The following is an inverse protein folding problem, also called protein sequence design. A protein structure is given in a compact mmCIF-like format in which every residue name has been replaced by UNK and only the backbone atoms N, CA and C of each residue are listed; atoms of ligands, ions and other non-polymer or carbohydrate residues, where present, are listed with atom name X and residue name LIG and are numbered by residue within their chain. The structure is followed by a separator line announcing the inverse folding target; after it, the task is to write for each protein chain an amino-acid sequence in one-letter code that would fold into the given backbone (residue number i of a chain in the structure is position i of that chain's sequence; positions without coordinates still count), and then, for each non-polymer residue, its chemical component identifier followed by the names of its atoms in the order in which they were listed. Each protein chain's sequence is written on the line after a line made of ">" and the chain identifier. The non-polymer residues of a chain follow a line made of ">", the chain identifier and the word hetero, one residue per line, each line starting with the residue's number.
data_IF_011097297254
#
_entry.id   IF_011097297254
#
_cell.length_a   1.000
_cell.length_b   1.000
_cell.length_c   1.000
_cell.angle_alpha   90.00
_cell.angle_beta   90.00
_cell.angle_gamma   90.00
#
_symmetry.space_group_name_H-M   'P 1'
#
loop_
_entity.id
_entity.type
_entity.pdbx_description
1 polymer ?
#
# COMPACT_ATOMS: atom_id res chain seq x y z
N UNK A 1 -11.17 6.34 -4.55
CA UNK A 1 -11.84 7.88 -4.04
C UNK A 1 -12.14 7.28 -2.18
N UNK A 2 -11.48 6.23 -2.24
CA UNK A 2 -12.01 5.84 -0.52
C UNK A 2 -11.03 6.07 0.23
N UNK A 3 -9.83 6.35 0.06
CA UNK A 3 -9.23 7.11 0.69
C UNK A 3 -9.15 8.20 1.00
N UNK A 4 -9.18 9.68 0.07
CA UNK A 4 -9.66 10.72 0.63
C UNK A 4 -10.65 10.99 0.56
N UNK A 5 -12.03 10.18 0.92
CA UNK A 5 -13.13 10.29 1.39
C UNK A 5 -13.45 10.18 2.64
N UNK A 6 -12.84 8.95 3.05
CA UNK A 6 -12.60 7.86 4.53
C UNK A 6 -11.71 9.61 5.30
N UNK A 7 -10.47 9.61 4.90
CA UNK A 7 -9.54 10.37 5.36
C UNK A 7 -9.68 11.77 5.17
N UNK A 8 -10.13 12.20 4.31
CA UNK A 8 -10.53 13.41 4.22
C UNK A 8 -11.51 14.36 4.73
N UNK A 9 -12.41 13.66 5.39
CA UNK A 9 -13.54 14.51 6.29
C UNK A 9 -13.43 13.98 7.92
N UNK A 10 -12.39 13.10 8.00
CA UNK A 10 -12.08 13.18 9.98
C UNK A 10 -11.15 15.03 9.89
N UNK A 11 -10.57 15.69 9.53
CA UNK A 11 -10.22 16.80 9.82
C UNK A 11 -11.53 18.03 9.36
N UNK A 12 -12.55 17.67 9.03
CA UNK A 12 -13.89 18.02 9.39
C UNK A 12 -14.37 17.62 10.69
N UNK A 13 -14.06 16.51 11.07
CA UNK A 13 -15.09 15.70 12.12
C UNK A 13 -14.29 15.78 13.38
N UNK A 14 -12.63 15.84 13.13
CA UNK A 14 -11.68 16.12 14.53
C UNK A 14 -10.69 17.33 13.87
N UNK A 15 -10.83 18.72 14.81
CA UNK A 15 -9.58 19.25 14.83
C UNK A 15 -8.13 18.77 15.17
N UNK A 16 -8.29 17.74 15.97
CA UNK A 16 -7.09 16.99 16.20
C UNK A 16 -6.28 16.42 14.84
N UNK A 17 -6.66 15.75 13.95
CA UNK A 17 -6.81 15.39 12.44
C UNK A 17 -5.87 16.15 11.90
N UNK A 18 -5.61 17.47 11.88
CA UNK A 18 -4.66 18.62 11.31
C UNK A 18 -3.12 18.80 11.82
N UNK A 19 -3.11 18.29 13.41
CA UNK A 19 -2.02 17.82 13.85
C UNK A 19 -0.85 17.12 13.54
N UNK A 20 0.60 17.93 13.18
CA UNK A 20 1.75 17.39 12.82
C UNK A 20 1.88 15.58 13.53
N UNK A 21 1.53 15.34 14.26
CA UNK A 21 2.26 13.94 14.88
C UNK A 21 0.32 12.69 13.47
N UNK A 22 0.03 13.37 12.63
CA UNK A 22 -0.98 12.50 12.07
C UNK A 22 0.16 12.03 10.65
N UNK A 23 1.20 11.35 11.55
CA UNK A 23 2.06 9.82 10.56
C UNK A 23 1.41 9.24 9.49
N UNK A 24 0.23 9.83 8.80
CA UNK A 24 -0.67 8.84 7.93
C UNK A 24 0.48 8.27 6.34
N UNK A 25 0.65 7.71 5.98
CA UNK A 25 0.93 7.49 4.67
C UNK A 25 -0.03 6.73 3.78
N UNK A 26 -0.14 6.73 2.22
CA UNK A 26 -0.60 5.85 1.48
C UNK A 26 0.34 5.53 0.52
N UNK A 27 -0.22 4.25 -0.13
CA UNK A 27 0.12 4.47 -1.33
C UNK A 27 -0.58 5.02 -2.58
N UNK A 28 0.09 5.38 -3.43
CA UNK A 28 -0.88 5.97 -4.87
C UNK A 28 0.14 5.40 -6.35
N UNK A 29 -1.15 4.83 -7.17
CA UNK A 29 -0.53 4.64 -8.41
C UNK A 29 0.77 5.29 -9.17
N UNK A 30 1.78 5.43 -9.86
CA UNK A 30 2.54 6.18 -10.61
C UNK A 30 1.81 7.06 -11.54
N UNK A 31 1.57 5.82 -12.08
CA UNK A 31 0.71 6.68 -13.72
C UNK A 31 -0.26 7.20 -13.30
N UNK A 32 -1.08 7.12 -12.08
CA UNK A 32 -2.08 7.79 -12.05
C UNK A 32 -2.08 8.88 -11.22
N UNK A 33 -1.79 8.95 -9.73
CA UNK A 33 -1.27 9.57 -9.30
C UNK A 33 -0.03 11.01 -9.38
N UNK A 34 0.50 10.17 -10.20
CA UNK A 34 2.32 11.01 -10.38
C UNK A 34 2.41 10.86 -12.13
N UNK A 35 1.47 11.20 -12.52
CA UNK A 35 1.13 11.56 -13.84
C UNK A 35 1.50 12.83 -14.92
N UNK A 36 1.66 14.07 -13.68
CA UNK A 36 1.66 15.09 -14.02
C UNK A 36 2.58 15.44 -13.03
N UNK A 37 3.59 17.12 -13.27
CA UNK A 37 4.12 17.86 -11.87
C UNK A 37 3.45 18.66 -10.54
N UNK A 38 2.04 18.93 -11.18
CA UNK A 38 1.16 19.17 -9.91
C UNK A 38 0.49 18.65 -9.48
N UNK A 39 -0.27 17.49 -10.12
CA UNK A 39 -0.94 16.34 -9.56
C UNK A 39 0.08 15.59 -8.25
N UNK A 40 1.58 15.31 -9.05
CA UNK A 40 2.56 14.93 -8.37
C UNK A 40 3.17 15.28 -6.82
N UNK A 41 2.86 16.43 -6.72
CA UNK A 41 3.42 17.24 -6.01
C UNK A 41 2.34 17.26 -4.81
N UNK A 42 0.69 17.43 -5.50
CA UNK A 42 -0.22 17.33 -4.42
C UNK A 42 -0.22 15.84 -3.71
N UNK A 43 0.02 15.25 -4.51
CA UNK A 43 -0.16 13.56 -3.26
C UNK A 43 1.41 13.37 -2.89
N UNK A 44 1.99 13.88 -3.21
CA UNK A 44 3.49 14.25 -2.50
C UNK A 44 3.07 14.60 -0.70
N UNK A 45 2.31 16.35 -1.11
CA UNK A 45 2.08 16.71 0.26
C UNK A 45 1.04 16.20 1.12
N UNK A 46 0.19 15.18 0.52
CA UNK A 46 -0.79 14.27 0.85
C UNK A 46 -0.46 13.06 1.53
N UNK A 47 0.96 13.14 1.63
CA UNK A 47 1.76 11.88 2.25
C UNK A 47 1.38 10.55 1.95
N UNK A 48 1.02 10.80 0.16
CA UNK A 48 1.37 9.31 -0.58
C UNK A 48 2.82 9.26 -1.63
N UNK A 49 2.82 7.61 -1.35
CA UNK A 49 4.28 7.56 -2.24
C UNK A 49 3.66 6.67 -3.26
N UNK A 50 4.64 6.76 -4.25
CA UNK A 50 4.49 6.23 -5.46
C UNK A 50 4.61 4.95 -5.72
N UNK A 51 3.89 4.15 -5.79
CA UNK A 51 3.89 2.60 -6.60
C UNK A 51 3.59 2.22 -7.69
N UNK A 52 4.63 2.00 -8.37
CA UNK A 52 4.51 0.83 -9.52
C UNK A 52 4.19 0.09 -9.65
N UNK A 53 3.60 -0.21 -10.89
CA UNK A 53 2.13 -1.79 -11.32
C UNK A 53 3.33 -2.27 -12.17
N UNK A 54 3.00 -3.49 -12.29
CA UNK A 54 3.67 -4.64 -12.98
C UNK A 54 3.08 -4.47 -14.56
N UNK A 55 1.87 -4.17 -14.79
CA UNK A 55 1.15 -3.97 -15.88
C UNK A 55 1.39 -2.51 -16.70
N UNK A 56 1.92 -1.13 -16.28
CA UNK A 56 2.23 -0.23 -16.49
C UNK A 56 4.13 0.29 -16.76
N UNK A 57 4.56 -0.74 -15.91
CA UNK A 57 6.05 -0.34 -15.91
C UNK A 57 6.67 -1.46 -15.06
N UNK A 58 7.84 -1.46 -15.64
CA UNK A 58 8.90 -2.42 -15.72
C UNK A 58 9.30 -2.17 -14.24
N UNK A 59 9.24 -1.45 -13.35
CA UNK A 59 10.16 -0.62 -12.46
C UNK A 59 8.98 -1.37 -11.32
N UNK A 60 7.48 -1.61 -11.59
CA UNK A 60 6.77 -2.39 -10.93
C UNK A 60 6.72 -3.95 -10.10
N UNK A 61 6.43 -4.21 -8.79
CA UNK A 61 6.18 -5.05 -8.58
C UNK A 61 7.11 -5.01 -6.77
N UNK A 62 7.02 -6.21 -6.37
CA UNK A 62 7.63 -6.48 -5.12
C UNK A 62 8.50 -5.60 -3.70
N UNK A 63 9.38 -5.81 -4.94
CA UNK A 63 10.83 -5.00 -4.43
C UNK A 63 11.27 -3.53 -4.75
N UNK A 64 10.03 -2.75 -5.13
CA UNK A 64 10.81 -1.22 -5.45
C UNK A 64 10.85 -0.58 -4.39
N UNK A 65 11.29 0.70 -4.30
CA UNK A 65 12.05 1.10 -3.86
C UNK A 65 10.80 1.53 -2.39
N UNK A 66 9.88 2.50 -3.02
CA UNK A 66 8.74 2.39 -2.35
C UNK A 66 8.67 1.67 -1.42
N UNK A 67 8.62 0.65 -0.89
CA UNK A 67 7.99 -0.50 -0.35
C UNK A 67 9.05 -0.27 0.93
N UNK A 68 10.47 -0.06 0.60
CA UNK A 68 11.21 0.23 1.73
C UNK A 68 11.04 1.22 2.29
N UNK A 69 10.49 2.29 1.73
CA UNK A 69 10.35 3.49 2.58
C UNK A 69 9.00 3.27 3.31
N UNK A 70 8.55 2.38 2.87
CA UNK A 70 7.34 2.31 3.89
C UNK A 70 7.81 1.15 4.74
N UNK A 71 8.24 0.24 4.74
CA UNK A 71 8.68 -0.69 6.08
C UNK A 71 9.68 0.60 6.82
N UNK A 72 10.35 1.10 6.68
CA UNK A 72 11.09 2.46 7.46
C UNK A 72 10.43 3.04 8.27
N UNK A 73 9.35 3.40 7.55
CA UNK A 73 8.04 4.65 7.98
C UNK A 73 7.69 3.62 9.34
N UNK A 74 7.15 2.60 9.18
CA UNK A 74 7.01 1.40 10.03
C UNK A 74 7.46 1.01 11.02
N UNK A 75 9.20 1.32 11.07
CA UNK A 75 10.28 1.28 12.23
C UNK A 75 10.96 2.42 12.76
N UNK A 76 11.34 2.35 13.78
CA UNK A 76 12.29 3.49 14.13
C UNK A 76 13.61 3.89 13.63
N UNK A 77 13.34 5.34 13.43
CA UNK A 77 14.00 5.90 11.91
C UNK A 77 14.73 6.45 12.48
N UNK A 78 15.82 7.57 11.98
CA UNK A 78 15.80 8.19 10.95
C UNK A 78 16.59 7.50 9.68
N UNK A 79 16.28 6.78 8.55
CA UNK A 79 16.60 6.74 7.84
C UNK A 79 17.32 6.63 6.33
N UNK A 80 18.55 6.77 6.00
CA UNK A 80 19.21 7.20 4.91
C UNK A 80 18.00 6.61 3.55
N UNK A 81 18.61 7.67 2.43
CA UNK A 81 17.50 7.24 1.31
C UNK A 81 18.24 6.49 0.32
N UNK A 82 19.55 5.34 1.04
CA UNK A 82 20.47 4.60 0.21
C UNK A 82 19.53 3.55 0.41
N UNK A 83 19.74 2.47 -0.25
CA UNK A 83 20.64 2.33 -1.67
C UNK A 83 19.64 3.02 -2.77
N UNK A 84 18.40 3.86 -2.65
CA UNK A 84 17.97 4.03 -3.36
C UNK A 84 18.02 5.69 -3.37
N UNK A 85 19.12 6.24 -3.36
CA UNK A 85 19.14 8.09 -3.59
C UNK A 85 18.81 8.30 -4.60
N UNK A 86 18.37 9.69 -5.06
CA UNK A 86 17.60 10.13 -6.48
C UNK A 86 19.06 10.42 -6.79
N UNK A 87 19.50 11.12 -8.12
CA UNK A 87 20.68 11.26 -8.45
C UNK A 87 20.49 12.90 -7.63
N UNK A 88 22.26 13.37 -7.72
CA UNK A 88 22.31 14.59 -7.35
C UNK A 88 21.84 15.73 -7.79
N UNK A 89 21.20 15.57 -9.28
CA UNK A 89 20.69 16.60 -9.57
C UNK A 89 19.24 17.18 -9.59
N UNK A 90 18.80 15.97 -8.88
CA UNK A 90 17.37 15.92 -8.46
C UNK A 90 16.79 15.91 -6.84
N UNK A 91 18.05 16.18 -5.86
CA UNK A 91 18.08 16.12 -4.65
C UNK A 91 17.46 17.55 -4.72
N UNK A 92 17.09 18.74 -4.86
CA UNK A 92 16.67 19.87 -4.83
C UNK A 92 15.29 19.89 -5.42
N UNK A 93 14.78 21.11 -4.69
CA UNK A 93 13.50 21.89 -5.56
C UNK A 93 13.38 22.27 -6.30
N UNK A 94 12.72 21.76 -7.35
CA UNK A 94 12.59 22.58 -8.77
C UNK A 94 11.68 22.50 -9.62
N UNK A 95 11.36 23.44 -10.27
CA UNK A 95 10.16 23.36 -11.50
C UNK A 95 10.31 21.92 -12.19
N UNK A 96 11.17 21.46 -12.23
CA UNK A 96 11.49 19.60 -12.73
C UNK A 96 11.21 18.81 -11.70
N UNK A 97 11.47 19.26 -10.08
CA UNK A 97 11.76 18.35 -9.07
C UNK A 97 10.68 18.67 -8.27
N UNK A 98 9.31 18.52 -8.26
CA UNK A 98 8.29 18.77 -7.34
C UNK A 98 8.35 18.33 -6.11
N UNK A 99 8.71 16.73 -6.13
CA UNK A 99 8.60 15.88 -5.36
C UNK A 99 9.33 16.03 -4.59
N UNK A 100 10.50 16.75 -3.81
CA UNK A 100 11.25 16.69 -3.30
C UNK A 100 10.94 17.57 -1.97
N UNK A 101 12.02 17.70 -0.84
CA UNK A 101 11.05 18.95 0.02
C UNK A 101 12.09 19.94 -0.33
N UNK A 102 11.53 21.44 -0.26
CA UNK A 102 12.04 22.36 -0.40
C UNK A 102 12.41 23.00 0.47
N UNK A 103 12.29 22.63 1.72
CA UNK A 103 13.19 23.12 3.12
C UNK A 103 14.54 22.21 3.75
N UNK A 104 14.83 21.58 3.39
CA UNK A 104 15.64 20.79 3.74
C UNK A 104 17.23 20.75 2.74
N UNK A 105 18.07 21.21 3.40
CA UNK A 105 19.54 21.21 3.20
C UNK A 105 20.57 19.96 2.77
N UNK A 106 19.67 18.68 3.30
CA UNK A 106 19.93 17.98 3.36
C UNK A 106 19.73 16.84 1.96
N UNK A 107 20.20 15.93 1.43
CA UNK A 107 19.30 14.88 0.44
C UNK A 107 18.47 14.18 0.80
N UNK A 108 17.30 14.17 0.89
CA UNK A 108 16.52 13.78 1.29
C UNK A 108 15.56 12.82 -0.04
N UNK A 109 15.86 12.96 -1.21
CA UNK A 109 15.37 12.51 -2.15
C UNK A 109 15.68 10.77 -2.27
N UNK A 110 14.50 9.99 -2.67
CA UNK A 110 14.88 8.22 -3.11
C UNK A 110 14.19 8.80 -4.53
N UNK A 111 14.69 7.58 -5.34
CA UNK A 111 14.42 7.58 -7.08
C UNK A 111 13.50 6.05 -6.70
N UNK A 112 12.51 5.80 -7.77
CA UNK A 112 11.94 5.00 -8.36
C UNK A 112 12.20 4.05 -9.44
N UNK A 113 12.55 4.84 -10.12
CA UNK A 113 13.52 4.22 -11.79
C UNK A 113 15.01 4.14 -11.91
N UNK A 114 15.40 5.25 -11.11
CA UNK A 114 17.09 5.38 -11.25
C UNK A 114 16.91 6.89 -11.47
N UNK A 115 15.60 7.26 -12.24
CA UNK A 115 16.21 9.15 -13.26
C UNK A 115 15.07 9.61 -12.27
N UNK A 116 14.10 9.19 -11.71
CA UNK A 116 13.24 10.10 -10.69
C UNK A 116 13.20 10.72 -9.54
N UNK A 117 12.67 11.58 -8.95
CA UNK A 117 13.02 12.12 -7.52
C UNK A 117 11.44 11.92 -6.74
N UNK A 118 11.96 11.45 -5.68
CA UNK A 118 10.32 11.24 -4.95
C UNK A 118 11.07 11.70 -3.02
N UNK A 119 10.16 12.65 -2.54
CA UNK A 119 10.41 12.57 -1.11
C UNK A 119 10.38 11.29 -0.83
N UNK A 120 12.07 10.86 0.53
CA UNK A 120 12.04 9.89 1.40
C UNK A 120 11.69 9.93 2.86
N UNK A 121 10.03 10.24 2.97
CA UNK A 121 9.86 10.25 4.30
C UNK A 121 10.96 9.38 5.33
N UNK A 122 11.32 8.43 5.43
CA UNK A 122 12.35 8.23 6.27
C UNK A 122 13.11 8.52 6.73
N UNK A 123 13.53 9.32 5.89
CA UNK A 123 14.65 10.28 6.15
C UNK A 123 14.25 11.67 7.35
N UNK A 124 13.27 11.44 7.90
CA UNK A 124 12.76 12.45 8.97
C UNK A 124 12.40 11.52 10.37
N UNK A 125 13.18 11.94 11.05
CA UNK A 125 13.36 11.21 12.38
C UNK A 125 11.24 11.41 13.13
N UNK A 126 11.01 11.90 12.64
CA UNK A 126 9.82 12.70 13.04
C UNK A 126 8.28 11.67 12.31
N UNK A 127 9.33 11.16 11.10
CA UNK A 127 7.69 9.98 10.84
C UNK A 127 8.39 8.54 11.18
N UNK A 128 9.58 8.74 12.04
CA UNK A 128 9.20 6.94 12.54
C UNK A 128 7.92 6.54 13.61
N UNK A 129 7.75 4.96 13.26
CA UNK A 129 6.46 4.88 13.83
C UNK A 129 4.88 5.43 13.41
N UNK A 130 5.36 5.45 11.96
CA UNK A 130 4.12 6.29 11.47
C UNK A 130 3.03 5.22 10.58
N UNK A 131 1.97 5.23 10.48
CA UNK A 131 0.70 4.05 10.36
C UNK A 131 0.37 4.32 8.54
N UNK A 132 0.43 2.99 8.08
CA UNK A 132 -0.07 3.40 6.74
C UNK A 132 -1.31 2.66 6.28
N UNK A 133 -1.89 3.18 5.38
CA UNK A 133 -3.34 2.98 5.20
C UNK A 133 -3.04 2.42 3.88
N UNK A 134 -3.61 1.23 3.26
CA UNK A 134 -3.34 0.07 1.82
C UNK A 134 -4.53 -0.36 1.58
N UNK A 135 -4.71 -0.44 0.27
CA UNK A 135 -5.63 -1.44 -0.46
C UNK A 135 -5.27 -2.32 -0.86
N UNK A 136 -4.81 -4.02 -0.04
CA UNK A 136 -3.76 -5.16 -0.78
C UNK A 136 -4.94 -5.29 -2.30
N UNK A 137 -5.66 -5.10 -2.46
CA UNK A 137 -6.48 -6.01 -4.22
C UNK A 137 -5.38 -5.33 -4.87
N UNK A 138 -5.26 -4.19 -4.57
CA UNK A 138 -4.22 -3.28 -5.89
C UNK A 138 -4.90 -2.74 -7.51
N UNK A 139 -6.57 -3.26 -7.49
CA UNK A 139 -7.40 -2.29 -8.30
C UNK A 139 -8.87 -2.29 -7.55
N UNK A 140 -9.60 -1.55 -7.98
CA UNK A 140 -11.25 -0.97 -7.94
C UNK A 140 -11.82 -2.42 -8.33
N UNK A 141 -12.37 -3.08 -7.33
CA UNK A 141 -13.36 -4.14 -7.90
C UNK A 141 -15.18 -4.01 -7.40
N UNK A 142 -15.67 -3.74 -8.09
CA UNK A 142 -17.38 -3.57 -7.65
C UNK A 142 -17.83 -5.01 -7.80
N UNK A 143 -18.20 -5.89 -6.95
CA UNK A 143 -18.51 -6.80 -7.22
C UNK A 143 -20.34 -7.03 -6.63
N UNK A 144 -20.92 -8.11 -6.84
CA UNK A 144 -22.42 -7.67 -6.91
C UNK A 144 -23.07 -8.51 -5.16
N UNK A 145 -21.99 -9.58 -5.07
CA UNK A 145 -22.15 -9.95 -3.83
C UNK A 145 -21.25 -9.26 -2.62
N UNK A 146 -20.69 -8.79 -3.29
CA UNK A 146 -19.34 -7.69 -2.36
C UNK A 146 -17.97 -8.55 -1.81
N UNK A 147 -17.63 -9.35 -2.31
CA UNK A 147 -16.30 -10.32 -2.75
C UNK A 147 -15.55 -9.64 -2.80
N UNK A 148 -14.18 -9.57 -2.20
CA UNK A 148 -12.71 -9.17 -2.03
C UNK A 148 -12.03 -10.20 -3.26
N UNK A 149 -10.75 -9.47 -3.88
CA UNK A 149 -10.42 -9.98 -4.67
C UNK A 149 -8.66 -10.39 -3.98
N UNK A 150 -8.07 -11.54 -4.21
CA UNK A 150 -6.95 -11.74 -3.89
C UNK A 150 -5.80 -10.47 -3.12
N UNK A 151 -5.49 -10.97 -1.87
CA UNK A 151 -4.26 -9.46 -1.64
C UNK A 151 -2.95 -9.68 -2.64
N UNK A 152 -2.61 -8.66 -2.86
CA UNK A 152 -0.97 -8.18 -3.48
C UNK A 152 0.32 -8.99 -2.31
N UNK A 153 1.08 -9.78 -2.24
CA UNK A 153 1.77 -9.97 -1.52
C UNK A 153 2.90 -8.70 -0.95
N UNK A 154 2.32 -7.28 -1.47
CA UNK A 154 3.29 -6.20 -0.92
C UNK A 154 3.28 -5.94 0.64
N UNK A 155 2.00 -6.35 0.93
CA UNK A 155 1.14 -5.97 2.91
C UNK A 155 2.15 -7.36 3.62
N UNK A 156 2.55 -8.48 3.34
CA UNK A 156 3.18 -9.12 4.03
C UNK A 156 4.40 -8.55 4.30
N UNK A 157 5.45 -8.03 3.46
CA UNK A 157 6.93 -6.96 3.94
C UNK A 157 6.67 -6.24 4.91
N UNK A 158 5.44 -5.19 4.84
CA UNK A 158 5.18 -4.55 6.24
C UNK A 158 5.04 -5.56 7.28
N UNK A 159 4.71 -6.11 7.18
CA UNK A 159 4.69 -7.24 8.65
C UNK A 159 5.71 -7.66 8.85
N UNK A 160 6.21 -8.63 7.48
CA UNK A 160 7.49 -9.06 8.14
C UNK A 160 8.56 -8.35 8.49
N UNK A 161 8.82 -7.80 7.36
CA UNK A 161 10.49 -7.03 7.59
C UNK A 161 10.36 -5.75 8.53
N UNK A 162 8.96 -4.67 9.06
CA UNK A 162 9.12 -3.89 9.80
C UNK A 162 10.25 -4.38 11.26
N UNK A 163 11.39 -3.47 11.67
CA UNK A 163 11.90 -3.83 12.77
C UNK A 163 10.52 -4.33 13.84
N UNK A 164 9.67 -3.65 14.60
CA UNK A 164 8.53 -3.81 15.18
C UNK A 164 7.71 -4.74 14.30
N UNK A 165 6.42 -5.16 14.97
CA UNK A 165 5.52 -5.69 14.35
C UNK A 165 4.13 -4.70 14.49
N UNK A 166 3.72 -4.09 13.04
CA UNK A 166 3.05 -2.61 13.47
C UNK A 166 1.78 -3.37 13.85
N UNK A 167 0.80 -2.63 14.37
CA UNK A 167 -0.64 -3.19 14.39
C UNK A 167 -1.87 -3.41 13.20
N UNK A 168 -2.07 -3.94 12.95
CA UNK A 168 -3.26 -4.12 12.29
C UNK A 168 -4.77 -3.78 12.29
N UNK A 169 -5.16 -2.95 12.37
CA UNK A 169 -6.36 -2.82 11.66
C UNK A 169 -7.52 -3.16 10.63
N UNK A 170 -8.14 -3.91 10.43
CA UNK A 170 -8.50 -4.08 9.24
C UNK A 170 -9.99 -3.67 8.81
N UNK A 171 -10.24 -3.16 7.78
CA UNK A 171 -11.22 -2.12 7.50
C UNK A 171 -12.37 -2.62 6.06
N UNK A 172 -13.18 -2.33 6.49
CA UNK A 172 -14.41 -2.83 5.42
C UNK A 172 -14.99 -1.47 5.67
N UNK A 173 -14.80 -1.20 3.85
CA UNK A 173 -15.68 -0.20 2.91
C UNK A 173 -16.68 -0.84 1.82
N UNK A 174 -17.88 -0.07 2.20
CA UNK A 174 -19.28 -0.01 1.52
C UNK A 174 -19.83 0.97 0.67
N UNK A 175 -20.55 0.97 -0.05
CA UNK A 175 -21.20 2.04 -1.03
C UNK A 175 -20.65 3.19 -1.28
N UNK A 176 -19.10 3.17 -1.75
CA UNK A 176 -18.54 3.91 -2.63
C UNK A 176 -19.09 3.38 -4.17
N UNK A 177 -19.13 2.32 -4.24
CA UNK A 177 -19.53 1.67 -5.35
C UNK A 177 -20.70 2.63 -6.21
N UNK A 178 -21.88 2.72 -5.37
CA UNK A 178 -23.03 3.12 -5.47
C UNK A 178 -22.82 4.95 -5.88
N UNK A 179 -22.22 5.50 -5.25
CA UNK A 179 -21.30 6.74 -5.32
C UNK A 179 -20.85 7.06 -6.48
N UNK A 180 -20.15 6.33 -6.93
CA UNK A 180 -19.15 6.44 -7.93
C UNK A 180 -18.34 4.98 -8.97
N UNK A 181 -20.04 4.21 -9.25
CA UNK A 181 -20.20 3.16 -9.84
C UNK A 181 -19.46 3.00 -11.66
N UNK A 182 -18.52 2.09 -11.44
CA UNK A 182 -17.90 2.05 -12.68
C UNK A 182 -18.89 2.41 -14.41
N UNK A 183 -19.98 1.86 -14.06
CA UNK A 183 -20.68 1.82 -15.34
C UNK A 183 -21.29 3.44 -15.54
N UNK A 184 -20.93 4.24 -15.08
CA UNK A 184 -21.74 5.74 -14.95
C UNK A 184 -21.29 6.09 -16.21
N UNK A 185 -22.05 6.95 -17.23
CA UNK A 185 -22.53 7.15 -18.53
C UNK A 185 -21.80 8.88 -18.20
N UNK A 186 -21.71 9.62 -18.81
CA UNK A 186 -20.91 11.23 -18.78
C UNK A 186 -22.06 11.66 -18.19
N UNK A 187 -21.73 13.12 -17.20
CA UNK A 187 -20.31 13.24 -16.72
C UNK A 187 -20.02 12.10 -15.63
N UNK A 188 -19.08 11.20 -15.93
CA UNK A 188 -18.03 10.38 -15.09
C UNK A 188 -17.69 11.03 -13.69
N UNK A 189 -17.67 12.00 -13.71
CA UNK A 189 -16.64 12.79 -12.34
C UNK A 189 -17.70 13.37 -11.39
N UNK A 190 -18.94 13.07 -11.51
CA UNK A 190 -19.92 13.68 -10.61
C UNK A 190 -20.44 12.53 -10.20
N UNK A 191 -19.85 12.70 -8.54
CA UNK A 191 -20.42 11.58 -7.66
C UNK A 191 -22.19 11.31 -7.47
N UNK A 192 -22.76 10.45 -7.15
CA UNK A 192 -24.33 10.37 -6.97
C UNK A 192 -24.46 10.98 -5.17
N UNK A 193 -25.58 12.07 -5.39
CA UNK A 193 -25.43 12.16 -3.67
C UNK A 193 -26.62 11.34 -3.29
N UNK A 194 -26.78 11.41 -1.88
CA UNK A 194 -27.95 10.91 -0.98
C UNK A 194 -28.01 9.24 -1.26
N UNK A 195 -26.48 8.72 -1.04
CA UNK A 195 -25.84 6.97 -1.14
C UNK A 195 -25.13 7.16 0.02
N UNK A 196 -25.45 5.71 0.77
CA UNK A 196 -25.12 5.35 2.27
C UNK A 196 -23.70 4.97 1.80
N UNK A 197 -22.92 5.44 2.28
CA UNK A 197 -21.34 5.40 2.40
C UNK A 197 -21.25 4.55 4.59
N UNK A 198 -20.54 3.10 4.55
CA UNK A 198 -20.27 2.78 5.57
C UNK A 198 -18.61 1.95 5.85
N UNK A 199 -18.44 2.79 6.64
CA UNK A 199 -16.82 2.16 6.75
C UNK A 199 -16.64 0.94 8.81
N UNK A 200 -16.30 0.19 8.37
CA UNK A 200 -16.41 -0.76 9.59
C UNK A 200 -14.92 -1.34 9.83
N UNK A 201 -14.50 -0.53 11.34
CA UNK A 201 -13.31 -0.76 11.52
C UNK A 201 -13.48 -2.52 12.50
N UNK A 202 -12.26 -3.26 12.16
CA UNK A 202 -12.28 -4.20 13.06
C UNK A 202 -11.87 -4.26 14.16
N UNK A 203 -11.80 -4.94 15.41
CA UNK A 203 -10.57 -4.94 16.52
C UNK A 203 -9.18 -5.23 15.67
N UNK A 204 -8.31 -4.19 16.47
CA UNK A 204 -6.79 -4.65 16.31
C UNK A 204 -6.39 -6.35 16.21
N UNK A 205 -5.62 -6.07 15.38
CA UNK A 205 -5.17 -7.99 15.09
C UNK A 205 -4.32 -8.19 16.32
N UNK A 206 -4.61 -9.71 17.28
CA UNK A 206 -3.21 -10.07 17.92
C UNK A 206 -1.96 -10.26 16.84
N UNK A 207 -1.31 -9.55 17.44
CA UNK A 207 0.03 -9.64 16.80
C UNK A 207 0.96 -11.11 16.66
N UNK A 208 0.57 -11.36 18.04
CA UNK A 208 1.47 -12.64 18.52
C UNK A 208 0.88 -14.08 17.99
N UNK A 209 -0.34 -13.61 18.15
CA UNK A 209 -1.69 -14.51 17.62
C UNK A 209 -1.66 -14.93 16.35
N UNK A 210 -1.71 -13.82 15.56
CA UNK A 210 -1.58 -13.95 14.01
C UNK A 210 0.32 -14.02 13.24
N UNK A 211 0.24 -13.09 13.97
CA UNK A 211 1.71 -12.87 12.98
C UNK A 211 3.59 -13.42 14.18
N UNK A 212 3.30 -13.64 15.02
CA UNK A 212 4.24 -14.23 15.85
C UNK A 212 5.40 -15.39 15.35
N UNK A 213 4.49 -16.04 15.20
CA UNK A 213 4.85 -17.30 13.92
C UNK A 213 6.26 -16.75 13.04
N UNK A 214 5.32 -16.56 12.35
CA UNK A 214 5.89 -15.80 10.72
C UNK A 214 6.60 -15.04 10.95
N UNK A 215 6.55 -13.99 11.79
CA UNK A 215 7.70 -13.13 12.16
C UNK A 215 9.31 -13.93 12.95
N UNK A 216 8.92 -14.42 13.56
CA UNK A 216 10.31 -15.57 14.48
C UNK A 216 10.85 -16.54 13.28
N UNK A 217 10.21 -16.55 11.87
CA UNK A 217 10.50 -17.68 11.24
C UNK A 217 11.00 -16.81 10.22
N UNK A 218 10.67 -15.80 10.00
CA UNK A 218 11.32 -14.91 8.92
C UNK A 218 12.67 -14.80 9.56
N UNK A 219 12.76 -14.18 10.69
CA UNK A 219 13.59 -13.59 11.56
C UNK A 219 14.90 -14.46 11.12
N UNK A 220 14.80 -16.05 11.93
CA UNK A 220 15.17 -16.79 11.17
C UNK A 220 16.30 -16.95 9.75
N UNK A 221 15.23 -17.11 9.14
CA UNK A 221 15.68 -17.05 7.69
C UNK A 221 16.64 -15.76 7.60
N UNK A 222 16.39 -15.00 7.71
CA UNK A 222 17.45 -13.88 7.54
C UNK A 222 18.03 -13.43 7.87
N UNK A 223 18.44 -14.32 9.32
CA UNK A 223 19.54 -14.40 10.04
C UNK A 223 20.79 -15.51 9.50
N UNK A 224 20.12 -16.19 8.61
CA UNK A 224 21.02 -17.56 7.86
C UNK A 224 20.89 -16.91 6.68
N UNK A 225 20.39 -16.43 5.89
CA UNK A 225 21.26 -15.52 4.77
C UNK A 225 21.85 -14.78 4.58
N UNK A 226 21.94 -14.05 5.83
CA UNK A 226 23.06 -13.13 6.10
C UNK A 226 24.17 -13.49 6.88
N UNK A 227 23.98 -14.20 7.43
CA UNK A 227 25.58 -14.83 8.10
C UNK A 227 26.19 -14.93 6.78
N UNK A 228 27.64 -14.51 7.31
CA UNK A 228 28.82 -13.97 6.65
C UNK A 228 28.52 -13.04 5.55
N UNK A 229 28.17 -12.25 5.32
CA UNK A 229 27.48 -10.97 4.45
C UNK A 229 27.68 -9.64 5.67
N UNK A 230 28.03 -8.49 4.87
CA UNK A 230 27.36 -7.23 5.43
C UNK A 230 25.42 -7.55 5.55
N UNK A 231 25.47 -6.79 6.69
CA UNK A 231 23.85 -7.02 7.33
C UNK A 231 23.70 -5.77 6.10
N UNK A 232 22.45 -5.84 5.67
CA UNK A 232 21.47 -5.20 4.59
C UNK A 232 20.86 -3.89 5.55
N UNK A 233 20.84 -2.86 4.57
CA UNK A 233 19.84 -1.81 5.30
C UNK A 233 18.44 -2.45 5.45
N UNK A 234 17.71 -1.69 6.50
CA UNK A 234 16.21 -2.16 6.63
C UNK A 234 15.42 -1.87 5.28
N UNK A 235 14.53 -2.89 5.09
CA UNK A 235 13.99 -3.14 4.13
C UNK A 235 14.38 -3.35 2.64
N UNK A 236 15.79 -3.53 2.18
CA UNK A 236 17.05 -4.41 1.18
C UNK A 236 16.54 -5.94 1.67
N UNK A 237 16.84 -6.63 0.39
CA UNK A 237 16.87 -7.88 0.19
C UNK A 237 17.78 -8.59 -0.42
N UNK A 238 18.54 -9.28 -0.18
CA UNK A 238 19.32 -10.54 -1.24
C UNK A 238 18.28 -11.05 -1.71
N UNK A 239 18.53 -11.91 -3.00
CA UNK A 239 17.97 -12.65 -3.66
C UNK A 239 17.24 -13.98 -3.13
N UNK A 240 18.07 -14.29 -2.31
CA UNK A 240 17.32 -15.82 -1.25
C UNK A 240 15.97 -15.33 -0.59
N UNK A 241 16.50 -13.98 0.06
CA UNK A 241 15.08 -13.65 0.61
C UNK A 241 14.06 -13.00 -0.73
N UNK A 242 14.36 -12.77 -1.26
CA UNK A 242 13.52 -12.40 -2.58
C UNK A 242 13.13 -13.12 -2.65
N UNK A 243 13.75 -14.05 -3.77
CA UNK A 243 13.38 -15.70 -4.28
C UNK A 243 13.32 -16.64 -3.70
N UNK A 244 13.34 -16.63 -2.64
CA UNK A 244 13.78 -18.14 -2.23
C UNK A 244 12.24 -18.70 -1.70
N UNK A 245 12.13 -19.99 -1.73
CA UNK A 245 11.11 -20.83 -1.43
C UNK A 245 10.43 -20.90 0.10
N UNK A 246 11.01 -20.74 0.51
CA UNK A 246 10.57 -20.47 1.77
C UNK A 246 10.43 -19.22 2.38
N UNK A 247 10.85 -17.74 1.46
CA UNK A 247 10.65 -16.90 1.83
C UNK A 247 8.89 -16.11 1.33
N UNK A 248 8.64 -16.79 -0.05
CA UNK A 248 7.29 -16.79 -0.72
C UNK A 248 6.30 -17.43 -0.08
N UNK A 249 6.57 -18.63 0.57
CA UNK A 249 5.67 -19.61 1.39
C UNK A 249 5.08 -18.75 2.82
N UNK A 250 6.30 -17.72 3.53
CA UNK A 250 6.10 -16.54 4.93
C UNK A 250 5.34 -15.34 3.80
N UNK A 251 5.61 -15.34 3.00
CA UNK A 251 4.82 -13.73 2.01
C UNK A 251 3.13 -14.43 1.53
N UNK A 252 3.30 -15.89 1.50
CA UNK A 252 1.55 -16.19 0.80
C UNK A 252 1.19 -16.47 2.11
N UNK A 253 1.52 -17.21 2.92
CA UNK A 253 0.97 -17.06 4.50
C UNK A 253 0.20 -15.90 4.94
N UNK A 254 1.56 -14.90 5.53
CA UNK A 254 1.10 -13.90 5.72
C UNK A 254 0.11 -12.84 4.93
N UNK A 255 -0.11 -13.13 3.93
CA UNK A 255 -0.83 -12.30 3.20
C UNK A 255 -2.56 -13.12 3.41
N UNK A 256 -2.31 -14.41 3.48
CA UNK A 256 -3.53 -15.25 3.73
C UNK A 256 -4.12 -14.78 4.69
N UNK A 257 -3.16 -14.62 6.31
CA UNK A 257 -3.81 -14.02 7.66
C UNK A 257 -4.50 -12.82 7.41
N UNK A 258 -3.87 -11.14 7.10
CA UNK A 258 -4.49 -10.50 6.89
C UNK A 258 -5.29 -10.02 6.18
N UNK A 259 -5.70 -11.35 5.34
CA UNK A 259 -7.40 -11.19 4.15
C UNK A 259 -8.20 -11.94 4.88
N UNK A 260 -7.76 -12.54 6.04
CA UNK A 260 -8.60 -13.15 7.37
C UNK A 260 -8.95 -12.32 8.11
N UNK A 261 -8.41 -11.63 8.38
CA UNK A 261 -8.86 -10.14 9.18
C UNK A 261 -9.94 -9.30 8.37
N UNK A 262 -9.52 -9.08 7.30
CA UNK A 262 -10.68 -8.42 6.67
C UNK A 262 -12.19 -9.04 6.59
N UNK A 263 -11.54 -10.61 6.05
CA UNK A 263 -12.77 -10.86 6.45
C UNK A 263 -13.83 -11.27 7.46
N UNK A 264 -13.16 -11.54 8.40
CA UNK A 264 -13.48 -11.44 9.71
C UNK A 264 -14.47 -10.02 10.10
N UNK A 265 -14.12 -8.79 9.83
CA UNK A 265 -14.92 -7.76 9.59
C UNK A 265 -16.15 -7.54 8.43
N UNK A 266 -15.74 -8.11 7.59
CA UNK A 266 -17.03 -8.44 6.64
C UNK A 266 -18.00 -9.75 6.96
N UNK A 267 -17.97 -10.40 7.70
CA UNK A 267 -18.18 -11.30 8.42
C UNK A 267 -19.10 -10.66 9.60
N UNK A 268 -18.89 -9.70 10.48
CA UNK A 268 -19.40 -9.26 11.53
C UNK A 268 -20.41 -8.04 10.80
N UNK A 269 -20.28 -7.74 9.52
CA UNK A 269 -21.39 -7.16 8.80
C UNK A 269 -22.81 -7.76 8.23
N UNK A 270 -23.16 -9.19 8.46
CA UNK A 270 -23.91 -9.68 8.05
C UNK A 270 -23.64 -10.78 6.34
N UNK A 271 -22.51 -10.44 5.77
CA UNK A 271 -22.10 -10.58 4.72
C UNK A 271 -22.06 -12.21 4.50
N UNK A 272 -22.04 -13.38 3.74
CA UNK A 272 -22.40 -14.55 3.19
C UNK A 272 -20.28 -15.00 3.15
N UNK A 273 -19.81 -15.95 3.62
CA UNK A 273 -18.80 -16.38 3.56
C UNK A 273 -18.63 -16.85 2.00
N UNK A 274 -17.10 -16.28 1.36
CA UNK A 274 -16.63 -16.24 -0.01
C UNK A 274 -15.96 -17.69 -0.18
N UNK A 275 -16.12 -17.92 -1.92
CA UNK A 275 -15.73 -19.02 -2.19
C UNK A 275 -13.79 -19.02 -1.85
N UNK A 276 -13.23 -19.85 -1.19
CA UNK A 276 -12.09 -19.53 -0.98
C UNK A 276 -11.12 -19.64 -2.06
N UNK A 277 -11.88 -19.99 -3.47
CA UNK A 277 -11.43 -19.41 -4.75
C UNK A 277 -11.00 -17.48 -5.04
N UNK A 278 -11.94 -16.68 -4.50
CA UNK A 278 -11.81 -15.53 -4.85
C UNK A 278 -10.24 -15.10 -3.69
N UNK A 279 -9.45 -16.02 -3.05
CA UNK A 279 -8.46 -15.40 -2.69
C UNK A 279 -7.40 -15.93 -3.33
N UNK A 280 -7.35 -16.58 -4.40
CA UNK A 280 -6.59 -16.96 -5.10
C UNK A 280 -6.52 -16.48 -6.98
N UNK A 281 -4.99 -15.99 -7.12
CA UNK A 281 -4.69 -15.29 -8.95
C UNK A 281 -5.24 -15.96 -9.64
N UNK A 282 -5.10 -17.01 -9.69
CA UNK A 282 -5.68 -17.98 -10.91
C UNK A 282 -6.96 -17.88 -11.24
N UNK A 283 -8.04 -17.54 -9.96
CA UNK A 283 -9.16 -17.13 -10.33
C UNK A 283 -9.26 -16.26 -10.72
N UNK A 284 -8.73 -15.18 -10.61
CA UNK A 284 -8.92 -13.91 -11.61
C UNK A 284 -8.19 -13.81 -13.02
N UNK A 285 -7.25 -14.66 -13.27
CA UNK A 285 -6.34 -14.71 -14.54
C UNK A 285 -7.23 -15.85 -15.65
N UNK A 286 -8.00 -16.55 -15.02
CA UNK A 286 -9.14 -17.14 -15.61
C UNK A 286 -10.42 -16.32 -16.57
N UNK A 287 -10.70 -15.72 -15.77
CA UNK A 287 -11.61 -14.29 -16.39
C UNK A 287 -11.25 -13.47 -17.35
N UNK A 288 -10.23 -14.09 -18.30
CA UNK A 288 -9.70 -13.64 -19.36
C UNK A 288 -8.84 -12.15 -19.35
N UNK A 289 -8.71 -11.87 -20.85
CA UNK A 289 -7.77 -10.60 -21.21
C UNK A 289 -8.70 -9.62 -20.83
N UNK A 290 -9.62 -8.93 -20.57
CA UNK A 290 -10.18 -7.77 -20.52
C UNK A 290 -9.71 -6.99 -18.51
N UNK A 291 -8.48 -6.44 -18.90
CA UNK A 291 -8.23 -5.93 -17.67
C UNK A 291 -8.91 -5.11 -17.11
N UNK A 292 -10.18 -4.41 -17.73
CA UNK A 292 -10.97 -4.10 -16.86
C UNK A 292 -12.48 -3.91 -17.61
N UNK A 293 -13.44 -3.06 -16.81
CA UNK A 293 -14.78 -3.11 -17.35
C UNK A 293 -15.69 -4.11 -16.46
N UNK A 294 -16.88 -4.65 -17.30
CA UNK A 294 -17.65 -5.64 -16.57
C UNK A 294 -16.73 -7.27 -16.96
N UNK A 295 -16.74 -7.93 -15.98
CA UNK A 295 -16.43 -9.22 -15.92
C UNK A 295 -17.60 -10.25 -15.90
N UNK A 296 -16.97 -11.39 -16.06
CA UNK A 296 -18.44 -12.43 -16.46
C UNK A 296 -19.16 -12.98 -15.65
N UNK A 297 -18.44 -12.76 -13.75
CA UNK A 297 -18.91 -13.07 -12.94
C UNK A 297 -20.07 -12.23 -12.36
N UNK A 298 -19.95 -11.12 -13.09
CA UNK A 298 -20.95 -9.57 -13.13
C UNK A 298 -20.47 -8.41 -12.21
N UNK A 299 -18.95 -8.62 -11.64
CA UNK A 299 -18.07 -7.95 -11.27
C UNK A 299 -17.71 -6.74 -11.72
N UNK A 300 -17.55 -5.46 -11.35
CA UNK A 300 -16.60 -4.63 -12.42
C UNK A 300 -15.43 -3.94 -11.52
N UNK A 301 -14.43 -3.99 -12.78
CA UNK A 301 -12.81 -3.85 -12.21
C UNK A 301 -12.57 -2.81 -13.06
N UNK A 302 -11.74 -1.88 -12.46
CA UNK A 302 -10.82 -0.71 -12.87
C UNK A 302 -9.60 -0.58 -12.22
N UNK A 303 -9.11 -0.07 -13.41
CA UNK A 303 -6.98 0.49 -12.69
C UNK A 303 -7.51 1.58 -11.54
N UNK A 304 -6.64 1.14 -10.53
CA UNK A 304 -6.36 2.78 -9.08
C UNK A 304 -5.44 2.93 -9.55
#
# INVERSE_FOLDING_TARGET
>A
MDDPLMWGTIPLLNRRAFHAFNRRWAFGSHDICFSNRAVSAFFTLGQVMPTHRSLHSSYGGLFQPTMTQAIRLLSRGPFSPEPHMAPASRQHWSLQNVCVDPFSEVATAYTTTGEDSHLAPSAYACNSYSWIHIFPEGKVHQAPNKTMRYFKWGVSRLILEASECPDVVPIWIEGTDQVMHEDRKFPRFLPRVNKNISITFGAPADLEERFGELRRRWRKLKAEAEKGHEVAPLGILNDELKFGKEAIELRIECTRKIRELVLEVRKSRGLPDEDPKESRVETWLREGPKAEGKMDDGSWVRDT
#
